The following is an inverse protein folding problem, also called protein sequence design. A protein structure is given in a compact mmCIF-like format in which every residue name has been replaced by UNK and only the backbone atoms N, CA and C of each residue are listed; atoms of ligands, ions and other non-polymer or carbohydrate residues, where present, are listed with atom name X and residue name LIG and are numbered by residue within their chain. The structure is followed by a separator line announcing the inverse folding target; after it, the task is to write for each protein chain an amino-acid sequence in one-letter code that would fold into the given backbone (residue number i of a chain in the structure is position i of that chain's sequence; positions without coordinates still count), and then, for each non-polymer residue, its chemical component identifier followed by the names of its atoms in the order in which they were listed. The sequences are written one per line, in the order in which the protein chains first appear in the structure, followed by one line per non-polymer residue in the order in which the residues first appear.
data_IF_324287069039
#
_entry.id   IF_324287069039
#
_cell.length_a   1.000
_cell.length_b   1.000
_cell.length_c   1.000
_cell.angle_alpha   90.00
_cell.angle_beta   90.00
_cell.angle_gamma   90.00
#
_symmetry.space_group_name_H-M   'P 1'
#
loop_
_entity.id
_entity.type
_entity.pdbx_description
1 polymer ?
#
# COMPACT_ATOMS: atom_id res chain seq x y z
N UNK A 1 -4.31 5.37 -27.57
CA UNK A 1 -5.40 5.12 -26.26
C UNK A 1 -4.75 4.40 -25.23
N UNK A 2 -4.66 5.56 -24.07
CA UNK A 2 -4.50 4.74 -22.41
C UNK A 2 -5.63 3.85 -22.04
N UNK A 3 -5.42 2.76 -22.12
CA UNK A 3 -6.03 1.36 -21.81
C UNK A 3 -6.69 1.42 -20.14
N UNK A 4 -7.54 2.33 -19.82
CA UNK A 4 -8.08 2.53 -18.50
C UNK A 4 -8.14 1.02 -17.68
N UNK A 5 -7.44 0.15 -17.16
CA UNK A 5 -7.12 -1.02 -16.68
C UNK A 5 -7.96 -0.46 -15.03
N UNK A 6 -8.94 -1.24 -14.98
CA UNK A 6 -9.87 -0.89 -13.38
C UNK A 6 -9.12 -2.06 -12.54
N UNK A 7 -8.27 -1.29 -11.58
CA UNK A 7 -7.15 -1.78 -10.67
C UNK A 7 -8.50 -2.29 -9.62
N UNK A 8 -8.53 -3.26 -9.60
CA UNK A 8 -8.85 -3.67 -7.88
C UNK A 8 -7.90 -3.98 -6.62
N UNK A 9 -8.32 -2.77 -5.74
CA UNK A 9 -7.34 -2.91 -4.68
C UNK A 9 -8.09 -3.17 -3.82
N UNK A 10 -7.49 -4.69 -3.38
CA UNK A 10 -8.36 -5.25 -2.06
C UNK A 10 -7.57 -4.70 -0.41
N UNK A 11 -7.98 -4.24 0.24
CA UNK A 11 -7.41 -3.89 1.47
C UNK A 11 -8.04 -4.74 2.68
N UNK A 12 -6.69 -5.57 3.34
CA UNK A 12 -7.26 -6.36 4.45
C UNK A 12 -6.09 -6.40 5.71
N UNK A 13 -6.58 -6.05 6.93
CA UNK A 13 -6.31 -6.00 8.10
C UNK A 13 -5.52 -7.53 8.69
N UNK A 14 -4.62 -7.16 8.46
CA UNK A 14 -3.25 -8.91 8.92
C UNK A 14 -2.46 -7.44 10.47
N UNK A 15 -2.58 -8.80 11.34
CA UNK A 15 -1.84 -8.96 12.30
C UNK A 15 -0.46 -9.47 11.94
N UNK A 16 0.85 -8.42 11.93
CA UNK A 16 2.17 -8.65 11.70
C UNK A 16 2.89 -7.74 12.90
N UNK A 17 3.83 -9.05 13.30
CA UNK A 17 4.79 -8.63 14.41
C UNK A 17 4.30 -8.26 15.71
N UNK A 18 2.72 -8.68 16.14
CA UNK A 18 2.20 -7.84 16.85
C UNK A 18 0.85 -6.40 16.71
N UNK A 19 1.64 -5.91 15.71
CA UNK A 19 0.95 -4.79 15.22
C UNK A 19 0.16 -4.39 14.15
N UNK A 20 -0.99 -4.32 13.66
CA UNK A 20 -2.60 -4.41 13.12
C UNK A 20 -1.82 -3.60 11.82
N UNK A 21 -1.74 -3.95 11.09
CA UNK A 21 -1.59 -3.73 9.44
C UNK A 21 -2.39 -3.61 8.37
N UNK A 22 -2.92 -2.47 7.37
CA UNK A 22 -3.66 -2.73 6.68
C UNK A 22 -2.62 -3.36 5.41
N UNK A 23 -2.95 -4.65 4.90
CA UNK A 23 -1.78 -4.94 4.03
C UNK A 23 -3.02 -4.75 2.34
N UNK A 24 -2.06 -4.40 1.30
CA UNK A 24 -2.56 -4.04 0.29
C UNK A 24 -2.32 -4.51 -0.68
N UNK A 25 -3.76 -5.22 -1.57
CA UNK A 25 -3.27 -6.46 -3.07
C UNK A 25 -3.92 -6.51 -3.75
N UNK A 26 -3.44 -5.78 -5.04
CA UNK A 26 -4.03 -5.86 -6.30
C UNK A 26 -4.14 -7.05 -6.89
N UNK A 27 -5.03 -7.67 -7.37
CA UNK A 27 -5.39 -9.37 -7.53
C UNK A 27 -4.95 -10.27 -6.74
N UNK A 28 -3.53 -10.94 -6.91
CA UNK A 28 -3.17 -11.95 -6.16
C UNK A 28 -1.97 -11.11 -5.65
N UNK A 29 -1.54 -9.98 -6.16
CA UNK A 29 -0.05 -9.77 -5.58
C UNK A 29 -0.48 -8.34 -4.52
N UNK A 30 0.31 -9.13 -3.52
CA UNK A 30 0.76 -7.80 -2.59
C UNK A 30 1.93 -6.46 -3.16
N UNK A 31 1.17 -5.34 -2.83
CA UNK A 31 1.73 -3.91 -3.46
C UNK A 31 2.32 -3.74 -2.36
N UNK A 32 2.05 -4.00 -0.63
CA UNK A 32 2.36 -3.35 0.39
C UNK A 32 1.77 -3.48 1.28
N UNK A 33 2.36 -2.66 2.65
CA UNK A 33 0.89 -2.53 3.66
C UNK A 33 1.19 -1.70 4.14
N UNK A 34 0.08 -0.71 4.89
CA UNK A 34 -0.01 0.11 5.79
C UNK A 34 0.23 0.19 7.26
N UNK A 35 0.72 0.65 7.89
CA UNK A 35 1.19 0.77 9.58
C UNK A 35 0.63 1.73 10.28
N UNK A 36 -0.18 2.16 11.16
CA UNK A 36 -0.83 2.71 11.69
C UNK A 36 0.78 3.70 12.71
N UNK A 37 1.02 4.49 12.76
CA UNK A 37 2.20 4.96 13.36
C UNK A 37 2.18 6.42 14.21
N UNK A 38 0.93 5.84 15.15
CA UNK A 38 0.78 7.26 16.11
C UNK A 38 -0.24 8.43 15.42
N UNK A 39 0.09 9.59 14.97
CA UNK A 39 -0.67 10.27 14.34
C UNK A 39 -0.56 10.46 12.61
N UNK A 40 0.04 9.54 12.05
CA UNK A 40 1.04 9.30 10.63
C UNK A 40 0.60 7.64 10.48
N UNK A 41 0.44 7.48 8.99
CA UNK A 41 0.94 6.16 8.68
C UNK A 41 2.14 5.73 7.86
N UNK A 42 2.49 5.07 7.73
CA UNK A 42 3.50 4.12 7.47
C UNK A 42 3.56 3.37 6.15
N UNK A 43 3.29 3.57 4.98
CA UNK A 43 3.40 2.31 4.34
C UNK A 43 4.59 2.08 3.65
N UNK A 44 4.50 0.68 3.43
CA UNK A 44 5.57 0.06 2.81
C UNK A 44 5.21 -0.74 2.10
N UNK A 45 6.12 -0.24 0.72
CA UNK A 45 6.05 -0.60 -0.59
C UNK A 45 6.98 -2.15 -0.57
N UNK A 46 5.69 -3.77 -1.54
CA UNK A 46 6.47 -4.81 -1.27
C UNK A 46 7.71 -5.01 -2.12
N UNK A 47 8.84 -4.97 -1.34
CA UNK A 47 10.12 -5.33 -1.91
C UNK A 47 11.02 -3.95 -0.95
N UNK A 48 10.69 -3.58 -0.37
CA UNK A 48 11.52 -2.21 0.18
C UNK A 48 11.46 -2.00 1.81
N UNK A 49 12.30 -1.59 2.22
CA UNK A 49 12.64 -1.78 3.69
C UNK A 49 12.24 -0.30 4.28
N UNK A 50 12.14 0.61 3.64
CA UNK A 50 12.18 2.03 3.97
C UNK A 50 10.35 2.35 4.34
N UNK A 51 9.38 2.38 4.78
CA UNK A 51 8.46 3.17 4.87
C UNK A 51 8.10 4.75 4.56
N UNK A 52 7.27 5.02 3.30
CA UNK A 52 7.03 6.30 3.48
C UNK A 52 5.87 6.96 4.28
N UNK A 53 5.77 7.45 4.94
CA UNK A 53 5.43 8.87 6.12
C UNK A 53 3.73 9.15 5.50
N UNK A 54 2.44 8.97 5.58
CA UNK A 54 1.79 9.84 5.38
C UNK A 54 0.90 10.64 6.66
N UNK A 55 -0.17 11.71 6.44
CA UNK A 55 -1.03 12.03 7.39
C UNK A 55 -2.49 11.16 7.01
N UNK A 56 -2.86 10.67 6.01
CA UNK A 56 -3.99 10.31 5.82
C UNK A 56 -3.71 8.65 5.70
N UNK A 57 -4.59 7.88 5.79
CA UNK A 57 -4.80 6.95 4.95
C UNK A 57 -4.67 6.67 3.13
N UNK A 58 -5.40 7.70 3.02
CA UNK A 58 -5.91 7.35 1.93
C UNK A 58 -4.12 8.01 1.43
N UNK A 59 -3.83 8.65 1.43
CA UNK A 59 -2.82 9.20 1.04
C UNK A 59 -1.55 7.98 0.94
N UNK A 60 -1.71 7.15 2.36
CA UNK A 60 -0.36 5.71 1.93
C UNK A 60 -1.46 4.89 1.21
N UNK A 61 -2.50 5.07 1.00
CA UNK A 61 -3.14 4.10 -0.16
C UNK A 61 -2.96 4.28 -1.62
N UNK A 62 -3.05 5.19 -1.69
CA UNK A 62 -2.26 5.94 -3.05
C UNK A 62 -0.92 5.95 -3.37
N UNK A 63 -0.24 6.26 -2.40
CA UNK A 63 1.33 6.12 -2.85
C UNK A 63 1.57 4.85 -2.93
N UNK A 64 1.35 3.93 -2.05
CA UNK A 64 1.45 2.51 -2.88
C UNK A 64 0.55 2.02 -4.16
N UNK A 65 -0.34 2.61 -4.76
CA UNK A 65 -0.97 2.32 -6.04
C UNK A 65 -0.02 3.27 -6.81
N UNK A 66 0.47 4.33 -6.65
CA UNK A 66 1.67 4.38 -7.73
C UNK A 66 2.66 4.37 -7.93
N UNK A 67 3.44 3.81 -6.90
CA UNK A 67 4.57 2.83 -6.53
C UNK A 67 4.34 1.19 -7.36
N UNK A 68 3.07 1.12 -7.51
CA UNK A 68 3.34 -0.17 -8.17
C UNK A 68 3.13 0.12 -9.00
N UNK A 69 2.31 1.17 -10.21
CA UNK A 69 2.27 1.59 -11.49
C UNK A 69 4.08 1.83 -12.23
N UNK A 70 4.60 2.42 -11.68
CA UNK A 70 5.39 3.01 -11.39
C UNK A 70 6.91 1.85 -12.11
N UNK A 71 6.97 0.76 -10.89
CA UNK A 71 7.37 -0.45 -11.22
C UNK A 71 6.37 -1.61 -12.52
N UNK A 72 5.68 -1.80 -12.73
CA UNK A 72 4.83 -2.22 -14.20
C UNK A 72 5.37 -1.63 -15.61
N UNK A 73 5.94 -0.73 -15.51
CA UNK A 73 6.80 -0.15 -16.96
C UNK A 73 7.58 -1.25 -17.97
#
# INVERSE_FOLDING_TARGET
MAKERNIKVTQADETRNGHTVSALKIGDREIGFIEPDGTRFSAFVAGSTKPNRFKTLDAAVNALIAEYHLHQG
#
